data_IF_383429761826
#
_entry.id   IF_383429761826
#
_cell.length_a   1.000
_cell.length_b   1.000
_cell.length_c   1.000
_cell.angle_alpha   90.00
_cell.angle_beta   90.00
_cell.angle_gamma   90.00
#
_symmetry.space_group_name_H-M   'P 1'
#
loop_
_entity.id
_entity.type
_entity.pdbx_description
1 polymer ?
#
# COMPACT_ATOMS: atom_id res chain seq x y z
N UNK A 1 11.28 -42.10 40.94
CA UNK A 1 11.78 -41.08 40.52
C UNK A 1 12.83 -40.12 41.69
N UNK A 2 14.45 -40.51 41.22
CA UNK A 2 15.10 -39.30 41.73
C UNK A 2 15.00 -38.35 40.99
N UNK A 3 14.16 -37.32 41.95
CA UNK A 3 14.40 -35.53 41.23
C UNK A 3 15.79 -35.25 42.01
N UNK A 4 16.60 -33.97 41.33
CA UNK A 4 17.58 -33.38 42.17
C UNK A 4 16.88 -32.59 42.36
N UNK A 5 16.94 -32.20 44.22
CA UNK A 5 16.38 -31.15 45.38
C UNK A 5 17.97 -30.63 45.39
N UNK A 6 17.60 -29.14 44.68
CA UNK A 6 18.38 -28.07 44.93
C UNK A 6 18.23 -27.53 46.76
N UNK A 7 19.27 -27.55 47.55
CA UNK A 7 19.03 -27.24 48.91
C UNK A 7 18.99 -25.75 49.23
N UNK A 8 19.72 -25.11 47.63
CA UNK A 8 19.33 -23.04 47.47
C UNK A 8 19.30 -23.29 45.91
N UNK A 9 18.29 -22.36 46.55
CA UNK A 9 18.04 -21.68 45.47
C UNK A 9 18.72 -21.20 44.29
N UNK A 10 18.74 -21.10 42.76
CA UNK A 10 20.09 -20.47 42.34
C UNK A 10 19.40 -18.60 42.27
N UNK A 11 20.51 -17.71 42.73
CA UNK A 11 20.13 -16.75 42.41
C UNK A 11 19.75 -15.71 41.12
N UNK A 12 20.20 -16.52 39.86
CA UNK A 12 19.88 -16.50 38.87
C UNK A 12 18.93 -16.50 37.71
N UNK A 13 18.20 -17.86 38.78
CA UNK A 13 16.71 -18.38 37.74
C UNK A 13 15.94 -18.88 38.89
N UNK A 14 15.92 -19.01 40.11
CA UNK A 14 15.26 -19.26 41.10
C UNK A 14 14.72 -20.98 41.21
N UNK A 15 15.59 -21.72 40.77
CA UNK A 15 15.54 -23.14 40.16
C UNK A 15 14.77 -23.21 39.33
N UNK A 16 14.70 -22.50 38.20
CA UNK A 16 13.59 -22.64 36.99
C UNK A 16 14.50 -23.13 35.87
N UNK A 17 16.10 -23.13 36.16
CA UNK A 17 17.30 -23.58 35.36
C UNK A 17 17.38 -22.54 33.75
N UNK A 18 16.36 -21.28 33.92
CA UNK A 18 16.38 -20.58 32.79
C UNK A 18 17.06 -19.24 33.22
N UNK A 19 17.61 -18.63 32.54
CA UNK A 19 17.59 -16.84 32.87
C UNK A 19 16.74 -16.28 31.54
N UNK A 20 16.31 -15.02 31.78
CA UNK A 20 16.01 -14.31 30.77
C UNK A 20 17.23 -13.10 29.93
N UNK A 21 17.46 -13.69 28.77
CA UNK A 21 18.38 -12.91 27.86
C UNK A 21 17.91 -12.06 26.94
N UNK A 22 18.28 -10.57 26.64
CA UNK A 22 17.81 -10.00 25.98
C UNK A 22 18.67 -9.94 24.35
N UNK A 23 18.13 -10.47 23.65
CA UNK A 23 18.78 -10.78 22.06
C UNK A 23 18.33 -9.53 21.22
N UNK A 24 19.18 -8.65 20.49
CA UNK A 24 19.03 -8.19 19.17
C UNK A 24 19.64 -8.41 17.64
N UNK A 25 17.85 -8.89 17.55
CA UNK A 25 17.90 -9.25 15.90
C UNK A 25 17.78 -8.41 15.01
N UNK A 26 18.58 -8.40 13.87
CA UNK A 26 18.56 -7.56 12.85
C UNK A 26 17.26 -8.54 11.65
N UNK A 27 16.26 -8.27 11.76
CA UNK A 27 15.52 -8.52 10.86
C UNK A 27 14.93 -7.93 9.10
N UNK A 28 15.83 -8.78 8.18
CA UNK A 28 15.17 -7.97 7.25
C UNK A 28 13.82 -8.47 6.28
N UNK A 29 13.42 -7.19 6.43
CA UNK A 29 11.52 -7.42 5.73
C UNK A 29 11.93 -6.96 4.29
N UNK A 30 11.18 -8.31 3.35
CA UNK A 30 11.28 -8.32 1.66
C UNK A 30 10.15 -7.18 1.65
N UNK A 31 10.81 -6.43 0.53
CA UNK A 31 9.81 -5.80 -0.23
C UNK A 31 8.47 -6.27 -0.71
N UNK A 32 7.73 -5.78 -0.70
CA UNK A 32 6.20 -6.56 -1.52
C UNK A 32 5.50 -7.20 -0.64
N UNK A 33 5.55 -6.99 0.95
CA UNK A 33 5.03 -8.15 1.59
C UNK A 33 3.83 -7.61 2.03
N UNK A 34 3.08 -8.97 2.05
CA UNK A 34 1.18 -8.56 2.36
C UNK A 34 1.20 -8.39 3.61
N UNK A 35 0.13 -8.10 4.36
CA UNK A 35 -0.68 -7.87 5.84
C UNK A 35 -1.14 -9.02 5.97
N UNK A 36 -0.40 -9.14 7.48
CA UNK A 36 -0.54 -10.52 8.11
C UNK A 36 0.56 -11.68 7.57
N UNK A 37 1.19 -11.40 7.11
CA UNK A 37 2.40 -11.91 6.30
C UNK A 37 3.13 -12.37 7.62
N UNK A 38 3.67 -13.77 7.74
CA UNK A 38 4.54 -14.45 8.98
C UNK A 38 5.57 -14.41 8.52
N UNK A 39 6.92 -13.63 9.38
CA UNK A 39 8.34 -14.32 9.13
C UNK A 39 8.49 -15.02 9.78
N UNK A 40 9.47 -16.40 9.67
CA UNK A 40 9.79 -17.29 10.33
C UNK A 40 11.42 -17.36 10.52
N UNK A 41 12.32 -17.07 11.33
CA UNK A 41 13.61 -16.83 12.26
C UNK A 41 13.56 -18.17 12.90
N UNK A 42 14.08 -19.49 11.75
CA UNK A 42 15.02 -20.28 12.87
C UNK A 42 16.02 -20.29 14.08
N UNK A 43 15.42 -20.63 15.01
CA UNK A 43 16.45 -21.08 16.16
C UNK A 43 16.56 -19.67 16.83
N UNK A 44 15.97 -18.81 16.84
CA UNK A 44 15.61 -17.60 17.16
C UNK A 44 14.78 -17.21 18.94
N UNK A 45 14.07 -18.20 18.66
CA UNK A 45 12.81 -18.67 19.75
C UNK A 45 13.06 -19.27 21.22
N UNK A 46 12.76 -19.23 22.16
CA UNK A 46 13.14 -19.57 23.75
C UNK A 46 13.55 -21.05 23.53
N UNK A 47 14.61 -20.96 24.52
CA UNK A 47 15.63 -22.20 24.58
C UNK A 47 15.01 -23.56 24.72
N UNK A 48 14.89 -24.99 24.27
CA UNK A 48 14.63 -25.77 24.74
C UNK A 48 14.51 -26.31 26.36
N UNK A 49 13.20 -27.31 26.50
CA UNK A 49 13.86 -27.31 27.94
C UNK A 49 15.30 -28.65 27.76
N UNK A 50 15.65 -29.00 28.97
CA UNK A 50 16.51 -30.13 29.08
C UNK A 50 18.07 -29.86 28.01
N UNK A 51 18.37 -29.14 27.62
CA UNK A 51 19.44 -28.80 26.62
C UNK A 51 18.84 -29.35 24.71
N UNK A 52 17.79 -29.23 25.04
CA UNK A 52 16.86 -29.17 23.45
C UNK A 52 16.98 -28.14 22.78
N UNK A 53 17.16 -27.95 21.33
CA UNK A 53 17.31 -26.81 20.30
C UNK A 53 16.69 -25.84 20.87
N UNK A 54 16.75 -24.81 20.38
CA UNK A 54 16.06 -23.74 20.42
C UNK A 54 14.82 -23.49 19.68
N UNK A 55 13.78 -23.10 20.05
CA UNK A 55 12.35 -22.84 19.26
C UNK A 55 12.76 -21.48 17.76
N UNK A 56 11.87 -21.33 16.93
CA UNK A 56 11.91 -20.50 15.93
C UNK A 56 10.85 -18.94 16.37
N UNK A 57 11.61 -18.12 16.40
CA UNK A 57 11.03 -16.38 16.16
C UNK A 57 10.44 -16.25 14.75
N UNK A 58 8.71 -16.60 15.67
CA UNK A 58 7.40 -16.10 14.52
C UNK A 58 7.41 -14.52 14.03
N UNK A 59 7.55 -13.55 13.61
CA UNK A 59 7.11 -12.16 13.08
C UNK A 59 5.72 -12.24 12.28
N UNK A 60 4.89 -11.98 12.80
CA UNK A 60 4.22 -11.31 12.07
C UNK A 60 3.71 -9.60 11.93
N UNK A 61 3.36 -9.31 10.70
CA UNK A 61 3.86 -8.71 9.89
C UNK A 61 2.69 -7.56 9.47
N UNK A 62 2.23 -5.97 10.50
CA UNK A 62 1.20 -5.54 9.97
C UNK A 62 1.50 -4.36 8.75
N UNK A 63 0.80 -4.21 8.09
CA UNK A 63 1.05 -3.34 7.08
C UNK A 63 -0.51 -1.91 7.21
N UNK A 64 0.21 -0.84 7.49
CA UNK A 64 -0.83 0.19 7.77
C UNK A 64 -1.17 0.73 6.26
N UNK A 65 -2.68 1.21 6.23
CA UNK A 65 -2.85 1.38 5.15
C UNK A 65 -2.50 2.97 4.26
N UNK A 66 -2.11 2.84 3.45
CA UNK A 66 -1.87 4.28 2.66
C UNK A 66 -2.85 5.31 2.28
N UNK A 67 -2.81 6.88 2.59
CA UNK A 67 -3.83 7.58 2.32
C UNK A 67 -4.35 7.30 0.95
N UNK A 68 -3.20 7.30 0.11
CA UNK A 68 -3.30 7.96 -1.45
C UNK A 68 -3.39 6.42 -2.08
N UNK A 69 -2.53 5.35 -1.82
CA UNK A 69 -2.63 4.16 -2.67
C UNK A 69 -3.00 3.16 -1.97
N UNK A 70 -4.10 2.36 -2.65
CA UNK A 70 -4.44 0.80 -2.41
C UNK A 70 -4.53 -0.18 -3.37
N UNK A 71 -3.15 -1.14 -2.44
CA UNK A 71 -3.36 -2.80 -2.76
C UNK A 71 -3.78 -3.31 -3.29
N UNK A 72 -4.29 -3.74 -4.55
CA UNK A 72 -4.51 -4.67 -5.66
C UNK A 72 -3.15 -5.78 -5.98
N UNK A 73 -3.54 -6.74 -5.26
CA UNK A 73 -2.56 -8.18 -5.35
C UNK A 73 -0.95 -7.21 -5.74
N UNK A 74 -0.72 -7.31 -6.77
CA UNK A 74 0.79 -6.85 -7.38
C UNK A 74 0.80 -5.47 -7.75
N UNK A 75 -0.92 -4.92 -8.43
CA UNK A 75 -1.00 -3.14 -8.57
C UNK A 75 -1.11 -2.61 -7.34
N UNK A 76 -0.79 -0.78 -7.83
CA UNK A 76 -1.35 -0.15 -7.05
C UNK A 76 -2.22 0.52 -7.83
N UNK A 77 -3.64 1.28 -6.70
CA UNK A 77 -4.52 1.44 -7.31
C UNK A 77 -4.70 2.90 -6.00
N UNK A 78 -4.70 4.13 -7.38
CA UNK A 78 -5.31 5.25 -7.07
C UNK A 78 -6.16 6.16 -7.56
N UNK A 79 -6.86 6.97 -7.07
CA UNK A 79 -7.73 8.02 -7.40
C UNK A 79 -7.41 9.13 -7.79
N UNK A 80 -6.92 9.72 -9.09
CA UNK A 80 -6.55 11.01 -8.99
C UNK A 80 -7.60 12.21 -9.44
N UNK A 81 -7.70 13.23 -8.82
CA UNK A 81 -8.65 14.06 -9.39
C UNK A 81 -8.09 15.27 -10.17
N UNK A 82 -8.33 15.35 -11.14
CA UNK A 82 -8.92 16.07 -12.64
C UNK A 82 -9.19 16.92 -12.57
N UNK A 83 -9.13 17.91 -13.04
CA UNK A 83 -10.30 19.34 -13.89
C UNK A 83 -10.71 18.97 -15.18
N UNK A 84 -11.96 19.83 -14.93
CA UNK A 84 -12.99 19.26 -16.38
C UNK A 84 -12.50 19.50 -17.44
N UNK A 85 -11.01 20.24 -17.47
CA UNK A 85 -10.66 21.27 -18.57
C UNK A 85 -9.52 19.68 -19.14
N UNK A 86 -8.61 19.74 -18.29
CA UNK A 86 -7.64 18.81 -17.77
C UNK A 86 -8.62 17.23 -19.22
N UNK A 87 -9.87 16.94 -18.29
CA UNK A 87 -10.37 15.64 -18.87
C UNK A 87 -10.79 15.42 -20.42
N UNK A 88 -11.43 16.73 -21.06
CA UNK A 88 -11.47 17.47 -22.09
C UNK A 88 -10.93 17.60 -22.92
N UNK A 89 -9.55 18.32 -22.93
CA UNK A 89 -8.77 18.50 -23.95
C UNK A 89 -7.54 17.51 -23.59
N UNK A 90 -7.40 16.63 -23.07
CA UNK A 90 -6.48 16.16 -22.34
C UNK A 90 -5.48 16.95 -21.61
N UNK A 91 -4.64 15.95 -21.00
CA UNK A 91 -3.16 16.64 -20.64
C UNK A 91 -1.78 15.61 -20.11
N UNK A 92 -0.87 16.39 -19.63
CA UNK A 92 0.28 15.78 -18.72
C UNK A 92 -0.03 16.19 -17.50
N UNK A 93 -0.30 14.87 -16.94
CA UNK A 93 -0.32 15.31 -14.96
C UNK A 93 0.50 14.67 -14.67
N UNK A 94 1.15 15.02 -13.42
CA UNK A 94 2.24 14.57 -12.51
C UNK A 94 1.42 13.53 -11.20
N UNK A 95 1.89 12.24 -11.64
CA UNK A 95 0.93 10.91 -10.58
C UNK A 95 1.98 10.93 -9.80
N UNK A 96 2.34 11.25 -8.47
CA UNK A 96 2.63 10.28 -7.28
C UNK A 96 2.71 9.03 -7.37
N UNK A 97 4.04 7.95 -7.41
CA UNK A 97 4.74 6.77 -7.37
C UNK A 97 5.27 6.29 -5.86
N UNK A 98 5.54 4.71 -5.86
CA UNK A 98 6.42 4.61 -5.04
C UNK A 98 7.61 4.93 -4.93
N UNK A 99 8.29 5.38 -5.89
CA UNK A 99 9.34 5.71 -6.42
C UNK A 99 9.56 7.35 -7.07
N UNK A 100 8.72 7.65 -6.61
CA UNK A 100 8.99 9.46 -6.59
C UNK A 100 7.28 9.96 -7.86
N UNK A 101 7.86 10.61 -8.64
CA UNK A 101 6.60 11.00 -9.90
C UNK A 101 6.66 10.17 -10.92
N UNK A 102 5.43 10.36 -11.61
CA UNK A 102 5.71 9.99 -13.33
C UNK A 102 5.00 10.72 -13.75
N UNK A 103 4.84 11.17 -14.99
CA UNK A 103 3.89 11.88 -16.29
C UNK A 103 2.85 10.52 -16.41
N UNK A 104 1.82 11.27 -16.21
CA UNK A 104 0.50 10.14 -16.96
C UNK A 104 0.48 11.03 -18.01
N UNK A 105 -0.12 10.79 -18.98
CA UNK A 105 -0.90 11.63 -20.39
C UNK A 105 -2.26 11.18 -20.21
N UNK A 106 -3.46 11.91 -20.23
CA UNK A 106 -5.04 11.93 -20.23
C UNK A 106 -4.95 12.28 -21.10
N UNK A 107 -6.00 11.26 -22.06
CA UNK A 107 -6.63 11.25 -23.37
C UNK A 107 -7.67 12.32 -23.47
N UNK A 108 -7.55 13.36 -24.59
CA UNK A 108 -9.08 13.85 -24.59
C UNK A 108 -10.00 13.42 -24.57
N UNK A 109 -11.05 14.04 -24.05
CA UNK A 109 -12.53 13.06 -23.71
C UNK A 109 -12.52 12.25 -22.84
N UNK A 110 -11.61 12.04 -21.98
CA UNK A 110 -11.25 11.04 -20.47
C UNK A 110 -12.93 11.29 -20.11
N UNK A 111 -13.85 10.25 -19.38
CA UNK A 111 -14.46 10.15 -18.59
C UNK A 111 -14.02 10.06 -17.02
N UNK A 112 -14.76 10.16 -16.18
CA UNK A 112 -14.83 10.40 -14.91
C UNK A 112 -15.31 8.45 -14.36
N UNK A 113 -14.08 8.07 -13.39
CA UNK A 113 -13.89 6.72 -13.42
C UNK A 113 -13.26 5.84 -14.20
N UNK A 114 -12.52 6.39 -15.31
CA UNK A 114 -11.76 5.74 -16.37
C UNK A 114 -10.38 5.30 -15.91
N UNK A 115 -9.58 4.50 -16.36
CA UNK A 115 -8.71 3.45 -15.21
C UNK A 115 -7.89 3.86 -16.78
N UNK A 116 -6.33 4.28 -16.48
CA UNK A 116 -5.28 4.61 -16.78
C UNK A 116 -4.34 3.60 -16.33
N UNK A 117 -3.51 2.99 -17.24
CA UNK A 117 -2.50 2.02 -16.18
C UNK A 117 -1.14 2.48 -16.79
N UNK A 118 -0.27 2.77 -15.66
CA UNK A 118 1.06 3.31 -15.76
C UNK A 118 1.56 2.10 -15.42
N UNK A 119 2.22 1.00 -16.60
CA UNK A 119 3.29 0.12 -16.24
C UNK A 119 4.64 -0.03 -15.67
N UNK A 120 5.00 -1.12 -15.07
CA UNK A 120 6.01 -0.90 -14.09
C UNK A 120 6.11 -0.19 -12.57
N UNK A 121 4.92 0.22 -12.52
CA UNK A 121 4.60 1.43 -11.23
C UNK A 121 3.87 0.77 -9.85
N UNK A 122 3.67 -0.27 -9.91
CA UNK A 122 3.42 -1.19 -9.13
C UNK A 122 4.21 -1.51 -7.73
N UNK A 123 3.67 -2.90 -6.89
CA UNK A 123 4.49 -3.61 -6.13
C UNK A 123 5.33 -4.54 -6.13
N UNK A 124 6.55 -4.23 -6.04
CA UNK A 124 8.02 -5.62 -7.01
C UNK A 124 8.14 -6.37 -5.67
N UNK A 125 8.02 -7.67 -6.88
CA UNK A 125 8.03 -9.03 -5.88
C UNK A 125 9.32 -9.61 -5.22
N UNK A 126 9.67 -9.72 -3.95
CA UNK A 126 10.39 -10.66 -3.08
C UNK A 126 11.27 -11.68 -4.19
N UNK A 127 10.84 -11.98 -4.89
CA UNK A 127 11.21 -13.25 -6.01
C UNK A 127 11.33 -13.09 -7.55
N UNK A 128 10.61 -11.85 -7.71
CA UNK A 128 10.60 -11.50 -9.44
C UNK A 128 11.05 -10.37 -9.85
N UNK A 129 11.74 -10.68 -10.90
CA UNK A 129 12.13 -9.01 -11.70
C UNK A 129 10.60 -8.29 -12.57
N UNK A 130 9.84 -8.73 -11.93
CA UNK A 130 8.49 -8.52 -12.45
C UNK A 130 8.40 -7.34 -11.54
N UNK A 131 7.53 -5.91 -11.82
CA UNK A 131 7.18 -5.46 -10.98
C UNK A 131 5.45 -4.86 -11.35
N UNK A 132 4.58 -4.70 -10.73
CA UNK A 132 3.43 -5.02 -10.69
C UNK A 132 2.64 -3.16 -11.69
N UNK A 133 2.08 -2.92 -11.77
CA UNK A 133 1.33 -1.97 -12.44
C UNK A 133 0.89 -1.23 -11.66
N UNK A 134 0.42 0.21 -11.77
CA UNK A 134 -0.23 1.39 -11.30
C UNK A 134 -1.21 1.30 -11.62
N UNK A 135 -2.49 1.49 -11.25
CA UNK A 135 -3.81 1.83 -11.76
C UNK A 135 -4.50 3.17 -11.24
N UNK A 136 -4.22 4.01 -12.28
CA UNK A 136 -4.81 5.47 -11.97
C UNK A 136 -6.57 5.35 -11.95
N UNK A 137 -7.79 5.97 -11.63
CA UNK A 137 -8.85 5.89 -11.70
C UNK A 137 -8.84 7.49 -11.73
N UNK A 138 -9.32 7.74 -12.66
CA UNK A 138 -9.88 9.11 -12.88
C UNK A 138 -10.82 9.89 -12.22
N UNK A 139 -11.04 10.84 -11.38
CA UNK A 139 -12.13 11.57 -10.82
C UNK A 139 -12.06 12.88 -11.23
N UNK A 140 -13.05 13.57 -11.97
CA UNK A 140 -13.07 14.49 -12.77
C UNK A 140 -14.00 15.37 -11.75
N UNK A 141 -13.54 17.07 -10.99
CA UNK A 141 -13.67 18.23 -10.08
C UNK A 141 -14.22 18.89 -10.86
N UNK A 142 -15.00 19.14 -10.93
CA UNK A 142 -15.91 20.61 -11.36
C UNK A 142 -14.90 22.12 -10.80
N UNK A 143 -15.16 22.79 -11.61
CA UNK A 143 -14.17 24.20 -10.97
C UNK A 143 -15.22 24.84 -9.74
N UNK A 144 -14.22 25.52 -9.13
CA UNK A 144 -14.99 26.37 -7.97
C UNK A 144 -16.08 27.16 -8.78
N UNK A 145 -17.29 27.72 -8.62
CA UNK A 145 -18.40 28.70 -8.78
C UNK A 145 -18.34 29.50 -8.40
N UNK A 146 -17.39 29.98 -7.24
CA UNK A 146 -17.47 31.42 -7.00
C UNK A 146 -17.56 32.68 -7.56
N UNK A 147 -16.38 32.74 -8.68
CA UNK A 147 -16.47 33.97 -9.71
C UNK A 147 -17.58 33.61 -10.54
N UNK A 148 -18.19 34.86 -10.76
CA UNK A 148 -19.03 35.05 -11.76
C UNK A 148 -19.08 34.80 -13.38
N UNK A 149 -17.92 34.84 -13.61
CA UNK A 149 -17.06 35.52 -14.83
C UNK A 149 -17.04 33.15 -15.21
N UNK A 150 -16.43 32.79 -14.49
CA UNK A 150 -16.90 31.21 -14.19
C UNK A 150 -17.91 30.38 -14.17
N UNK A 151 -19.14 31.15 -13.67
CA UNK A 151 -20.40 30.55 -14.15
C UNK A 151 -20.64 31.17 -15.55
N UNK A 152 -20.54 32.71 -15.82
CA UNK A 152 -20.88 32.94 -17.67
C UNK A 152 -20.26 32.06 -18.32
N UNK A 153 -18.69 31.26 -18.56
CA UNK A 153 -18.14 30.40 -19.12
C UNK A 153 -18.92 29.10 -19.12
N UNK A 154 -19.32 28.83 -18.24
CA UNK A 154 -19.92 27.57 -17.45
C UNK A 154 -21.64 27.30 -18.54
N UNK A 155 -22.22 28.77 -18.67
CA UNK A 155 -23.48 28.75 -18.93
C UNK A 155 -22.97 28.72 -20.58
N UNK A 156 -22.25 29.50 -21.08
CA UNK A 156 -21.87 29.56 -22.41
C UNK A 156 -21.63 28.36 -23.07
N UNK A 157 -20.27 27.93 -22.40
CA UNK A 157 -19.79 25.87 -22.39
C UNK A 157 -21.69 25.25 -22.85
N UNK A 158 -22.00 25.20 -22.17
CA UNK A 158 -23.31 24.87 -21.71
C UNK A 158 -24.30 24.98 -23.30
N UNK A 159 -24.41 26.10 -23.90
CA UNK A 159 -24.97 26.48 -24.74
C UNK A 159 -24.79 25.84 -25.90
N UNK A 160 -23.08 25.81 -26.15
CA UNK A 160 -22.92 25.33 -27.23
C UNK A 160 -22.56 24.15 -27.34
N UNK A 161 -22.47 23.49 -26.53
CA UNK A 161 -22.26 22.13 -26.32
C UNK A 161 -23.74 21.27 -25.47
N UNK A 162 -24.74 21.38 -26.35
CA UNK A 162 -25.86 20.68 -25.85
C UNK A 162 -26.24 19.25 -26.53
N UNK A 163 -25.73 18.52 -25.30
CA UNK A 163 -25.90 17.18 -25.21
C UNK A 163 -26.19 16.98 -23.35
N UNK A 164 -27.34 15.41 -23.83
CA UNK A 164 -27.80 15.07 -22.57
C UNK A 164 -27.31 13.56 -22.47
N UNK A 165 -26.13 13.53 -21.18
CA UNK A 165 -25.45 12.39 -20.99
C UNK A 165 -26.39 11.61 -20.55
N UNK A 166 -27.53 11.54 -20.03
CA UNK A 166 -28.82 10.79 -19.58
C UNK A 166 -29.89 10.25 -20.70
N UNK A 167 -29.61 10.44 -22.20
CA UNK A 167 -30.21 9.74 -23.17
C UNK A 167 -29.97 8.12 -22.95
N UNK A 168 -29.19 7.32 -22.18
CA UNK A 168 -28.77 6.15 -22.74
C UNK A 168 -29.64 5.50 -21.56
N UNK A 169 -30.29 6.61 -20.59
CA UNK A 169 -30.68 6.31 -18.92
C UNK A 169 -32.02 5.57 -19.89
N UNK A 170 -32.92 4.56 -19.04
CA UNK A 170 -34.52 4.56 -19.43
C UNK A 170 -35.22 5.13 -18.45
#
# INVERSE_FOLDING_TARGET
>A
GRGVISEKACSACSSSGRTDTVDRIKVRIPAGVEDGSKLRIPQKGNAGIHGGEYGDLIISISVSPHPFFTRQQNNLVITLPITFTEAALGAKVEVPTLDGKAILKIPPGSSSGQKLRLRGKGISLPKSTEQGDMVVTLKIVPPPTKDLAVRELLKKLEQLTAYNPREEIP
#
